data_IF_099840164316
#
_entry.id   IF_099840164316
#
_cell.length_a   1.000
_cell.length_b   1.000
_cell.length_c   1.000
_cell.angle_alpha   90.00
_cell.angle_beta   90.00
_cell.angle_gamma   90.00
#
_symmetry.space_group_name_H-M   'P 1'
#
loop_
_entity.id
_entity.type
_entity.pdbx_description
1 polymer ?
#
# COMPACT_ATOMS: atom_id res chain seq x y z
N UNK A 1 -29.28 -28.87 44.90
CA UNK A 1 -28.92 -26.64 44.47
C UNK A 1 -27.57 -26.58 43.91
N UNK A 2 -26.72 -28.13 43.96
CA UNK A 2 -25.66 -28.23 43.00
C UNK A 2 -25.62 -28.40 41.34
N UNK A 3 -26.99 -29.45 41.35
CA UNK A 3 -27.05 -29.75 40.04
C UNK A 3 -27.44 -28.84 38.94
N UNK A 4 -28.59 -27.74 39.63
CA UNK A 4 -28.77 -26.62 38.32
C UNK A 4 -28.08 -25.53 37.96
N UNK A 5 -26.62 -25.37 38.71
CA UNK A 5 -25.53 -24.18 38.59
C UNK A 5 -25.07 -24.93 37.09
N UNK A 6 -25.13 -26.59 37.71
CA UNK A 6 -23.90 -26.83 36.35
C UNK A 6 -24.78 -27.52 35.25
N UNK A 7 -25.52 -27.21 35.00
CA UNK A 7 -26.52 -27.90 33.78
C UNK A 7 -27.03 -26.27 33.05
N UNK A 8 -27.02 -25.05 33.78
CA UNK A 8 -27.02 -23.58 33.64
C UNK A 8 -25.67 -23.52 32.88
N UNK A 9 -24.91 -23.82 33.16
CA UNK A 9 -23.56 -23.60 33.24
C UNK A 9 -23.11 -24.41 31.06
N UNK A 10 -23.25 -25.41 31.01
CA UNK A 10 -23.08 -26.28 30.32
C UNK A 10 -24.20 -25.95 28.96
N UNK A 11 -25.76 -25.75 29.19
CA UNK A 11 -26.51 -24.74 28.48
C UNK A 11 -25.73 -23.21 27.62
N UNK A 12 -25.46 -22.60 28.85
CA UNK A 12 -24.83 -21.13 28.53
C UNK A 12 -23.33 -21.82 27.76
N UNK A 13 -22.69 -22.82 28.18
CA UNK A 13 -21.52 -22.93 27.52
C UNK A 13 -21.49 -23.67 25.97
N UNK A 14 -22.54 -24.12 25.70
CA UNK A 14 -22.69 -24.85 24.16
C UNK A 14 -23.39 -23.79 23.40
N UNK A 15 -24.60 -23.21 24.04
CA UNK A 15 -24.96 -22.25 23.44
C UNK A 15 -24.20 -20.46 22.78
N UNK A 16 -23.29 -20.25 23.92
CA UNK A 16 -21.95 -19.74 23.94
C UNK A 16 -20.65 -20.20 22.56
N UNK A 17 -20.94 -21.22 22.65
CA UNK A 17 -20.17 -22.58 21.32
C UNK A 17 -20.84 -21.60 19.75
N UNK A 18 -22.12 -22.18 20.12
CA UNK A 18 -23.55 -22.08 18.86
C UNK A 18 -23.39 -19.99 18.35
N UNK A 19 -23.16 -19.35 19.57
CA UNK A 19 -22.91 -18.32 19.53
C UNK A 19 -21.84 -17.67 19.15
N UNK A 20 -20.76 -18.32 19.35
CA UNK A 20 -19.42 -18.22 18.61
C UNK A 20 -19.35 -18.33 17.08
N UNK A 21 -20.41 -18.80 16.50
CA UNK A 21 -20.28 -19.18 15.17
C UNK A 21 -20.99 -18.08 14.40
N UNK A 22 -20.92 -17.12 14.64
CA UNK A 22 -21.63 -16.15 13.98
C UNK A 22 -23.05 -16.33 13.48
N UNK A 23 -24.31 -16.27 14.17
CA UNK A 23 -25.65 -16.07 14.44
C UNK A 23 -26.04 -14.87 13.69
N UNK A 24 -25.24 -14.16 13.47
CA UNK A 24 -25.72 -12.99 12.79
C UNK A 24 -25.30 -13.04 11.18
N UNK A 25 -26.28 -12.33 10.41
CA UNK A 25 -26.19 -12.83 9.12
C UNK A 25 -24.99 -11.76 8.19
N UNK A 26 -24.28 -11.07 9.29
CA UNK A 26 -22.99 -10.31 8.24
C UNK A 26 -21.72 -10.41 8.88
N UNK A 27 -20.95 -11.18 8.45
CA UNK A 27 -19.29 -10.62 8.97
C UNK A 27 -19.35 -9.43 9.04
N UNK A 28 -18.32 -9.05 10.19
CA UNK A 28 -18.01 -7.54 10.22
C UNK A 28 -16.67 -7.28 9.08
N UNK A 29 -15.92 -8.01 9.02
CA UNK A 29 -15.37 -8.22 7.97
C UNK A 29 -15.63 -7.37 6.33
N UNK A 30 -16.59 -8.85 6.26
CA UNK A 30 -17.06 -8.29 4.79
C UNK A 30 -18.32 -6.71 4.44
N UNK A 31 -18.46 -6.28 5.55
CA UNK A 31 -19.12 -4.91 6.03
C UNK A 31 -17.91 -4.13 5.32
N UNK A 32 -16.73 -4.12 6.11
CA UNK A 32 -16.17 -2.81 5.49
C UNK A 32 -14.68 -2.92 4.63
N UNK A 33 -15.39 -4.43 3.49
CA UNK A 33 -14.48 -4.22 2.37
C UNK A 33 -14.43 -2.55 1.82
N UNK A 34 -15.53 -2.08 1.57
CA UNK A 34 -15.64 -0.85 0.79
C UNK A 34 -14.81 0.16 1.27
N UNK A 35 -15.00 0.44 2.50
CA UNK A 35 -13.74 1.18 3.24
C UNK A 35 -12.35 0.87 3.36
N UNK A 36 -11.88 -0.40 3.49
CA UNK A 36 -10.74 -1.27 3.01
C UNK A 36 -10.12 -0.84 1.71
N UNK A 37 -10.98 -1.07 0.66
CA UNK A 37 -10.86 -1.09 -0.68
C UNK A 37 -10.38 0.43 -1.38
N UNK A 38 -11.25 1.33 -0.49
CA UNK A 38 -10.51 3.08 -0.98
C UNK A 38 -9.60 3.35 -0.26
N UNK A 39 -9.10 2.69 1.06
CA UNK A 39 -8.08 3.13 2.12
C UNK A 39 -6.76 2.51 1.23
N UNK A 40 -6.44 1.32 0.95
CA UNK A 40 -5.68 0.42 0.72
C UNK A 40 -5.42 1.38 -1.06
N UNK A 41 -6.51 1.11 -1.82
CA UNK A 41 -5.93 2.26 -3.02
C UNK A 41 -5.51 3.58 -2.66
N UNK A 42 -5.48 4.28 -2.08
CA UNK A 42 -5.46 5.41 -1.98
C UNK A 42 -4.07 5.59 -1.38
N UNK A 43 -3.23 4.63 -0.98
CA UNK A 43 -1.90 4.36 0.24
C UNK A 43 -1.18 3.99 -1.48
N UNK A 44 -1.85 2.90 -2.52
CA UNK A 44 -1.12 2.54 -3.38
C UNK A 44 -0.56 3.68 -4.39
N UNK A 45 -1.83 4.96 -4.39
CA UNK A 45 -1.79 5.63 -5.34
C UNK A 45 -1.02 6.59 -5.24
N UNK A 46 -0.46 6.60 -3.86
CA UNK A 46 0.08 7.95 -3.30
C UNK A 46 1.55 7.30 -3.45
N UNK A 47 1.67 6.20 -3.19
CA UNK A 47 2.82 5.50 -3.48
C UNK A 47 3.44 5.40 -5.19
N UNK A 48 2.34 5.02 -5.72
CA UNK A 48 2.63 5.70 -7.17
C UNK A 48 2.98 6.40 -7.93
N UNK A 49 2.49 7.79 -7.43
CA UNK A 49 2.63 9.14 -7.78
C UNK A 49 4.20 9.42 -7.52
N UNK A 50 4.50 9.25 -6.61
CA UNK A 50 5.37 9.31 -5.92
C UNK A 50 6.51 8.73 -6.85
N UNK A 51 6.50 7.21 -6.86
CA UNK A 51 7.71 6.43 -7.76
C UNK A 51 7.66 6.92 -9.45
N UNK A 52 6.83 7.31 -10.35
CA UNK A 52 6.46 7.76 -11.31
C UNK A 52 7.30 8.95 -11.76
N UNK A 53 7.17 10.18 -10.78
CA UNK A 53 7.54 11.52 -10.85
C UNK A 53 9.20 11.51 -10.71
N UNK A 54 9.83 10.22 -9.61
CA UNK A 54 11.35 9.74 -9.63
C UNK A 54 12.04 9.18 -11.09
N UNK A 55 11.19 8.00 -11.45
CA UNK A 55 11.49 7.41 -12.70
C UNK A 55 11.00 8.75 -14.26
N UNK A 56 10.53 9.74 -14.19
CA UNK A 56 10.41 10.59 -15.27
C UNK A 56 11.54 11.14 -15.18
N UNK A 57 11.99 11.84 -13.65
CA UNK A 57 13.56 12.41 -13.28
C UNK A 57 14.75 11.57 -13.95
N UNK A 58 14.27 10.07 -14.12
CA UNK A 58 16.03 9.77 -14.26
C UNK A 58 15.96 9.22 -15.53
N UNK A 59 14.56 9.29 -16.41
CA UNK A 59 14.62 9.36 -17.69
C UNK A 59 14.96 10.55 -18.38
N UNK A 60 14.80 11.54 -17.97
CA UNK A 60 15.47 12.96 -18.27
C UNK A 60 16.94 12.99 -18.11
N UNK A 61 17.64 12.65 -17.09
CA UNK A 61 18.79 12.44 -16.52
C UNK A 61 19.88 11.89 -17.62
N UNK A 62 19.07 10.47 -17.85
CA UNK A 62 19.83 9.83 -18.80
C UNK A 62 19.54 9.97 -20.18
N UNK A 63 18.53 10.81 -21.01
CA UNK A 63 18.30 11.62 -21.72
C UNK A 63 19.04 12.58 -22.31
N UNK A 64 19.61 13.67 -21.22
CA UNK A 64 20.39 14.77 -21.39
C UNK A 64 21.74 14.11 -21.50
N UNK A 65 21.84 12.85 -20.82
CA UNK A 65 23.54 12.69 -20.88
C UNK A 65 23.51 12.01 -22.42
N UNK A 66 22.70 11.29 -22.95
CA UNK A 66 22.87 10.84 -24.21
C UNK A 66 22.85 11.97 -25.08
N UNK A 67 21.91 13.20 -25.22
CA UNK A 67 22.31 14.38 -25.93
C UNK A 67 22.97 14.82 -25.93
N UNK A 68 23.86 15.31 -24.88
CA UNK A 68 25.40 15.92 -24.70
C UNK A 68 26.39 15.47 -25.13
N UNK A 69 26.02 13.27 -25.68
CA UNK A 69 27.38 13.08 -25.51
C UNK A 69 26.85 12.76 -27.30
N UNK A 70 25.70 13.06 -28.22
CA UNK A 70 25.52 12.96 -29.38
C UNK A 70 26.27 14.64 -30.17
N UNK A 71 25.76 15.25 -29.43
CA UNK A 71 26.25 16.64 -29.57
C UNK A 71 28.21 16.87 -29.76
N UNK A 72 28.51 16.31 -28.59
CA UNK A 72 29.91 16.27 -28.73
C UNK A 72 30.63 15.15 -29.81
N UNK A 73 29.99 14.22 -30.26
CA UNK A 73 30.41 13.55 -31.38
C UNK A 73 30.42 14.02 -32.78
N UNK A 74 29.45 15.09 -32.89
CA UNK A 74 29.11 15.59 -34.35
C UNK A 74 30.53 16.58 -34.12
N UNK A 75 30.86 17.21 -33.27
CA UNK A 75 32.10 17.96 -33.41
C UNK A 75 33.30 17.13 -33.28
N UNK A 76 33.61 16.15 -32.75
CA UNK A 76 34.86 15.17 -33.12
C UNK A 76 34.76 14.77 -33.89
N UNK A 77 34.23 14.29 -35.01
CA UNK A 77 34.07 13.74 -36.37
C UNK A 77 34.12 14.88 -36.94
N UNK A 78 34.27 16.28 -36.79
CA UNK A 78 34.67 16.88 -37.69
C UNK A 78 36.86 17.72 -37.21
N UNK A 79 36.78 17.71 -35.94
CA UNK A 79 37.91 17.42 -35.35
C UNK A 79 37.95 16.49 -34.06
N UNK A 80 38.49 15.42 -34.41
CA UNK A 80 38.88 14.13 -33.55
C UNK A 80 39.68 14.97 -32.13
N UNK A 81 40.41 16.23 -32.08
CA UNK A 81 41.37 16.83 -30.58
C UNK A 81 40.10 17.86 -30.11
N UNK A 82 38.85 18.17 -30.77
CA UNK A 82 37.79 19.19 -30.00
C UNK A 82 37.83 19.09 -28.62
N UNK A 83 37.91 20.40 -28.03
CA UNK A 83 37.71 20.07 -26.55
C UNK A 83 37.11 21.37 -26.80
N UNK A 84 36.37 21.36 -25.04
CA UNK A 84 35.15 22.84 -25.29
C UNK A 84 34.86 22.94 -24.16
N UNK A 85 35.10 23.89 -23.09
CA UNK A 85 34.92 24.29 -21.84
C UNK A 85 32.87 23.91 -21.87
N UNK A 86 32.86 24.26 -22.28
CA UNK A 86 31.03 23.97 -22.40
C UNK A 86 30.72 22.53 -22.36
N UNK A 87 31.22 21.44 -23.11
CA UNK A 87 31.23 20.63 -22.77
C UNK A 87 31.84 19.51 -21.91
N UNK A 88 32.81 20.24 -21.15
CA UNK A 88 33.18 19.68 -19.58
C UNK A 88 32.58 20.52 -18.53
N UNK A 89 32.08 21.53 -18.52
CA UNK A 89 30.94 21.98 -17.83
C UNK A 89 30.01 21.41 -18.01
N UNK A 90 29.12 21.01 -18.71
CA UNK A 90 28.14 19.85 -18.91
C UNK A 90 28.40 18.70 -18.38
N UNK A 91 29.27 18.03 -18.32
CA UNK A 91 29.76 16.25 -18.03
C UNK A 91 29.55 17.15 -16.36
N UNK A 92 30.27 17.44 -15.86
CA UNK A 92 30.09 18.47 -14.61
C UNK A 92 28.96 18.37 -13.96
N UNK A 93 28.25 19.28 -14.37
CA UNK A 93 26.77 19.96 -14.20
C UNK A 93 26.15 18.71 -13.64
N UNK A 94 26.30 17.69 -14.94
CA UNK A 94 25.27 16.38 -15.13
C UNK A 94 25.79 15.60 -13.98
N UNK A 95 26.94 15.84 -13.71
CA UNK A 95 27.11 14.63 -12.84
C UNK A 95 26.95 15.11 -11.14
N UNK A 96 26.87 16.31 -10.99
CA UNK A 96 26.37 16.98 -9.96
C UNK A 96 24.46 16.95 -9.93
N UNK A 97 24.10 16.77 -10.98
CA UNK A 97 22.65 16.30 -11.20
C UNK A 97 22.17 14.99 -10.62
N UNK A 98 23.22 14.15 -10.99
CA UNK A 98 23.09 12.82 -11.19
C UNK A 98 23.19 12.75 -8.85
N UNK A 99 24.35 13.56 -8.84
CA UNK A 99 24.43 12.93 -7.45
C UNK A 99 23.41 13.59 -6.49
N UNK A 100 22.64 14.70 -6.86
CA UNK A 100 21.94 15.58 -6.20
C UNK A 100 20.31 14.32 -6.48
N UNK A 101 20.04 13.90 -7.29
CA UNK A 101 19.19 13.08 -7.45
C UNK A 101 19.65 11.23 -6.35
N UNK A 102 20.51 11.01 -6.77
CA UNK A 102 20.59 9.64 -5.91
C UNK A 102 20.59 10.37 -4.13
N UNK A 103 20.97 11.39 -3.71
CA UNK A 103 20.56 11.63 -2.54
C UNK A 103 18.94 12.48 -2.04
N UNK A 104 18.31 12.69 -2.81
CA UNK A 104 16.91 12.71 -3.11
C UNK A 104 16.41 11.53 -2.71
N UNK A 105 16.70 10.51 -3.45
CA UNK A 105 15.96 9.58 -3.59
C UNK A 105 16.18 8.56 -2.36
N UNK A 106 17.05 9.38 -1.35
CA UNK A 106 17.79 8.64 0.40
C UNK A 106 18.89 7.44 0.19
N UNK A 107 19.82 8.12 -1.48
CA UNK A 107 21.37 7.62 -1.62
C UNK A 107 21.56 8.41 -0.66
N UNK A 108 23.50 7.27 -0.34
CA UNK A 108 24.28 8.18 0.59
C UNK A 108 25.24 8.99 -0.89
N UNK A 109 25.17 9.02 -1.81
CA UNK A 109 25.99 9.47 -3.17
C UNK A 109 27.05 8.88 -3.09
N UNK A 110 27.89 9.46 -3.97
CA UNK A 110 29.30 9.12 -4.22
C UNK A 110 30.47 9.16 -3.31
N UNK A 111 30.06 9.98 -2.14
CA UNK A 111 31.11 10.51 -1.25
C UNK A 111 30.40 10.38 0.38
N UNK A 112 29.13 9.68 0.61
CA UNK A 112 29.11 9.66 1.50
C UNK A 112 28.08 10.74 2.30
N UNK A 113 27.91 11.87 1.45
CA UNK A 113 27.73 13.15 2.02
C UNK A 113 27.26 13.09 3.42
N UNK A 114 27.59 14.08 4.63
CA UNK A 114 26.92 14.17 6.06
C UNK A 114 25.72 15.02 6.49
N UNK A 115 24.69 15.24 6.68
CA UNK A 115 23.89 15.54 6.81
C UNK A 115 23.63 17.20 6.37
N UNK A 116 24.71 18.14 6.78
CA UNK A 116 24.50 19.63 6.46
C UNK A 116 24.90 19.40 4.57
N UNK A 117 26.37 18.53 4.07
CA UNK A 117 26.29 18.80 3.09
C UNK A 117 25.20 18.04 1.79
N UNK A 118 24.41 17.36 2.79
CA UNK A 118 23.05 16.74 2.02
C UNK A 118 22.33 17.66 1.93
N UNK A 119 22.16 18.70 3.04
CA UNK A 119 20.73 19.67 2.46
C UNK A 119 21.44 20.63 2.01
N UNK A 120 22.75 20.90 2.03
CA UNK A 120 23.42 21.70 1.09
C UNK A 120 23.43 21.55 -0.40
N UNK A 121 23.57 20.57 -1.04
CA UNK A 121 23.42 19.51 -2.21
C UNK A 121 22.07 19.69 -2.71
N UNK A 122 20.93 19.59 -2.05
CA UNK A 122 19.32 19.33 -2.47
C UNK A 122 19.15 20.66 -2.49
N UNK A 123 19.85 21.77 -1.97
CA UNK A 123 19.06 23.65 -2.06
C UNK A 123 19.66 23.49 -3.44
N UNK A 124 21.10 23.90 -3.58
CA UNK A 124 22.05 24.17 -4.09
C UNK A 124 22.95 23.28 -5.48
N UNK A 125 22.29 22.27 -5.47
CA UNK A 125 22.64 20.93 -6.94
C UNK A 125 24.24 20.85 -6.24
N UNK A 126 24.99 21.52 -5.19
CA UNK A 126 26.25 21.00 -5.42
C UNK A 126 26.73 21.52 -3.95
N UNK A 127 27.66 21.06 -3.27
CA UNK A 127 28.20 21.40 -1.94
C UNK A 127 29.80 21.96 -1.68
N UNK A 128 29.83 23.13 -1.06
CA UNK A 128 30.88 23.76 -1.03
C UNK A 128 32.42 23.20 -0.65
N UNK A 129 33.60 23.38 -1.11
CA UNK A 129 34.58 22.60 -1.28
C UNK A 129 35.21 21.57 -1.89
N UNK A 130 33.75 20.99 -2.82
CA UNK A 130 34.09 20.11 -3.89
C UNK A 130 33.80 20.27 -5.40
N UNK A 131 34.40 19.56 -6.12
CA UNK A 131 34.47 19.57 -7.56
C UNK A 131 34.58 18.39 -8.13
N UNK A 132 33.63 18.76 -9.65
CA UNK A 132 34.05 17.48 -10.65
C UNK A 132 35.35 17.39 -10.91
N UNK A 133 36.13 16.36 -11.47
CA UNK A 133 36.98 16.02 -11.62
C UNK A 133 36.57 14.67 -12.82
N UNK A 134 37.28 15.18 -14.17
CA UNK A 134 37.36 14.15 -14.93
C UNK A 134 38.20 13.08 -14.76
N UNK A 135 37.94 11.76 -14.48
CA UNK A 135 38.80 10.66 -14.24
C UNK A 135 39.48 10.14 -15.65
N UNK A 136 39.08 10.35 -16.81
CA UNK A 136 40.11 10.45 -17.74
C UNK A 136 40.28 12.12 -18.56
N UNK A 137 41.15 12.19 -18.26
CA UNK A 137 41.89 13.48 -18.45
C UNK A 137 41.50 14.43 -20.14
N UNK A 138 40.67 15.59 -20.25
CA UNK A 138 40.49 16.21 -21.48
C UNK A 138 41.32 16.05 -22.38
N UNK A 139 42.21 16.23 -22.12
CA UNK A 139 43.30 16.23 -22.93
C UNK A 139 43.22 15.42 -23.70
N UNK A 140 43.87 13.94 -23.50
CA UNK A 140 43.88 12.41 -23.84
C UNK A 140 42.85 12.13 -24.48
N UNK A 141 41.64 12.53 -23.59
CA UNK A 141 39.91 11.56 -23.87
C UNK A 141 39.15 12.65 -24.08
N UNK A 142 39.08 13.57 -25.47
CA UNK A 142 38.18 14.23 -26.00
C UNK A 142 37.03 14.25 -25.64
N UNK A 143 36.60 12.80 -26.42
CA UNK A 143 35.31 12.14 -26.39
C UNK A 143 34.55 11.99 -25.35
N UNK A 144 35.28 12.02 -24.00
CA UNK A 144 34.88 11.89 -22.58
C UNK A 144 34.26 12.87 -21.88
N UNK A 145 34.66 14.42 -22.54
CA UNK A 145 34.67 15.71 -21.47
C UNK A 145 33.19 15.76 -21.30
N UNK A 146 31.83 15.09 -22.26
CA UNK A 146 30.53 15.53 -22.11
C UNK A 146 29.63 14.66 -20.74
N UNK A 147 30.95 12.82 -20.53
CA UNK A 147 30.03 12.29 -19.85
C UNK A 147 30.03 12.29 -18.69
N UNK A 148 28.89 12.40 -17.98
CA UNK A 148 29.05 12.71 -16.66
C UNK A 148 29.85 11.17 -15.92
N UNK A 149 29.39 9.80 -16.07
CA UNK A 149 30.66 8.78 -16.15
C UNK A 149 32.03 8.93 -15.38
N UNK A 150 32.35 9.58 -16.76
CA UNK A 150 33.95 10.54 -16.32
C UNK A 150 34.13 11.54 -15.27
N UNK A 151 33.20 11.61 -14.37
CA UNK A 151 33.16 12.65 -13.48
C UNK A 151 32.89 12.25 -12.08
N UNK A 152 34.43 12.20 -11.15
CA UNK A 152 34.20 11.59 -9.75
C UNK A 152 34.38 13.38 -8.85
N UNK A 153 33.26 13.03 -7.90
CA UNK A 153 33.21 14.53 -7.49
C UNK A 153 34.35 14.34 -6.20
N UNK A 154 35.33 15.42 -5.69
CA UNK A 154 36.38 14.85 -4.65
C UNK A 154 36.66 16.38 -4.29
N UNK A 155 37.11 16.32 -3.09
CA UNK A 155 37.44 17.66 -2.37
C UNK A 155 38.18 18.63 -3.16
N UNK A 156 37.73 20.06 -3.13
CA UNK A 156 38.94 20.88 -4.01
C UNK A 156 40.53 20.72 -3.30
N UNK A 157 40.52 20.24 -2.12
CA UNK A 157 41.81 20.21 -1.40
C UNK A 157 42.61 18.80 -2.49
N UNK A 158 41.87 18.00 -2.04
CA UNK A 158 42.51 16.74 -2.84
C UNK A 158 42.31 16.40 -4.46
N UNK A 159 41.81 17.24 -5.23
CA UNK A 159 42.16 17.78 -7.01
C UNK A 159 42.98 17.89 -7.22
N UNK A 160 44.38 18.59 -6.91
CA UNK A 160 45.74 18.65 -8.04
C UNK A 160 46.38 16.89 -7.14
N UNK A 161 46.01 16.76 -5.73
CA UNK A 161 47.17 15.52 -5.54
C UNK A 161 46.61 14.42 -5.88
N UNK A 162 45.54 13.96 -5.88
CA UNK A 162 44.62 12.73 -5.69
C UNK A 162 44.00 12.55 -6.94
N UNK A 163 43.53 13.64 -7.51
CA UNK A 163 42.67 13.81 -8.80
C UNK A 163 43.67 14.12 -10.20
N UNK A 164 44.95 14.69 -9.56
CA UNK A 164 45.85 14.76 -10.99
C UNK A 164 47.32 14.14 -10.52
N UNK A 165 47.24 13.43 -9.31
CA UNK A 165 48.90 13.10 -8.94
C UNK A 165 49.71 13.65 -8.87
N UNK A 166 49.51 14.83 -8.40
CA UNK A 166 50.40 16.23 -7.77
C UNK A 166 50.60 17.47 -9.10
N UNK A 167 50.32 16.78 -10.91
CA UNK A 167 50.23 17.47 -11.82
C UNK A 167 49.65 17.21 -12.59
N UNK A 168 48.51 18.90 -12.86
CA UNK A 168 47.93 18.93 -13.82
C UNK A 168 47.72 18.29 -15.55
N UNK A 169 49.54 18.28 -16.15
CA UNK A 169 49.36 17.55 -16.91
C UNK A 169 49.66 16.42 -17.08
N UNK A 170 49.51 15.50 -15.97
CA UNK A 170 49.34 14.13 -15.81
C UNK A 170 48.30 13.72 -16.93
N UNK A 171 48.89 12.32 -17.78
CA UNK A 171 47.33 11.40 -18.22
C UNK A 171 46.78 10.74 -16.99
N UNK A 172 45.28 11.04 -17.04
CA UNK A 172 44.33 10.01 -15.65
C UNK A 172 43.71 8.97 -16.49
N UNK A 173 43.65 7.84 -16.24
CA UNK A 173 42.78 6.91 -17.24
C UNK A 173 42.35 6.31 -15.90
N UNK A 174 41.37 6.97 -15.07
CA UNK A 174 40.71 5.91 -14.23
C UNK A 174 39.22 5.40 -14.16
N UNK A 175 38.69 4.58 -14.09
CA UNK A 175 37.85 4.15 -14.92
C UNK A 175 36.36 4.78 -14.34
N UNK A 176 35.05 4.86 -15.19
CA UNK A 176 34.33 5.40 -15.44
C UNK A 176 33.19 4.74 -14.12
N UNK A 177 32.13 6.25 -13.10
CA UNK A 177 31.59 5.62 -12.33
C UNK A 177 29.99 5.64 -13.16
N UNK A 178 29.50 4.55 -13.21
CA UNK A 178 28.45 4.13 -13.79
C UNK A 178 27.06 4.67 -12.47
N UNK A 179 26.77 5.89 -13.28
CA UNK A 179 25.76 6.93 -12.63
C UNK A 179 24.36 6.25 -12.70
N UNK A 180 24.19 5.95 -14.10
CA UNK A 180 22.91 5.37 -14.20
C UNK A 180 22.52 3.85 -13.59
N UNK A 181 23.65 3.28 -13.35
CA UNK A 181 23.62 1.89 -12.14
C UNK A 181 23.46 2.34 -10.92
N UNK A 182 24.16 3.13 -10.37
CA UNK A 182 23.97 3.70 -9.23
C UNK A 182 22.53 4.01 -9.05
N UNK A 183 21.97 5.10 -9.71
CA UNK A 183 20.89 6.06 -9.46
C UNK A 183 19.44 4.51 -9.55
N UNK A 184 19.49 3.90 -10.59
CA UNK A 184 18.38 2.74 -10.80
C UNK A 184 18.59 1.40 -9.45
N UNK A 185 20.12 1.27 -9.03
CA UNK A 185 20.21 0.77 -7.18
C UNK A 185 19.29 1.67 -6.11
N UNK A 186 19.98 2.16 -6.30
CA UNK A 186 18.95 3.48 -5.21
C UNK A 186 17.11 3.88 -5.37
N UNK A 187 17.11 3.36 -6.97
CA UNK A 187 15.67 4.26 -7.05
C UNK A 187 14.86 2.57 -6.56
N UNK A 188 15.61 1.84 -7.22
CA UNK A 188 14.86 0.45 -6.84
C UNK A 188 14.92 -0.05 -4.82
N UNK A 189 15.97 0.54 -4.38
CA UNK A 189 15.72 0.15 -3.24
C UNK A 189 14.99 0.75 -2.27
N UNK A 190 15.03 2.16 -2.70
CA UNK A 190 13.59 3.15 -2.20
C UNK A 190 11.89 2.74 -2.68
N UNK A 191 12.05 1.90 -4.01
CA UNK A 191 10.87 1.51 -4.37
C UNK A 191 10.58 0.57 -3.49
N UNK A 192 11.07 -0.67 -3.10
CA UNK A 192 10.85 -1.64 -2.23
C UNK A 192 10.63 -0.95 -0.60
N UNK A 193 11.36 0.05 -0.73
CA UNK A 193 11.15 0.49 1.04
C UNK A 193 10.20 1.13 1.08
N UNK A 194 9.33 1.70 -0.35
CA UNK A 194 7.46 2.62 -0.39
C UNK A 194 6.88 1.32 -0.53
N UNK A 195 7.07 0.21 -0.76
CA UNK A 195 6.18 -0.70 -1.05
C UNK A 195 6.08 -1.41 0.21
N UNK A 196 7.00 -1.95 0.92
CA UNK A 196 7.11 -2.40 2.18
C UNK A 196 5.94 -1.44 3.31
N UNK A 197 6.61 -0.22 3.32
CA UNK A 197 5.83 0.92 4.46
C UNK A 197 4.33 0.58 3.85
N UNK A 198 3.88 0.72 1.98
CA UNK A 198 2.32 0.81 1.64
C UNK A 198 2.07 -0.75 2.38
N UNK A 199 2.45 -1.82 2.26
CA UNK A 199 2.32 -2.93 2.83
C UNK A 199 1.77 -3.12 4.39
N UNK A 200 2.57 -2.13 5.57
CA UNK A 200 2.75 -1.77 6.82
C UNK A 200 1.17 -1.00 6.83
N UNK A 201 1.21 0.26 6.05
CA UNK A 201 0.31 0.71 6.20
C UNK A 201 -1.63 0.07 6.07
N UNK A 202 -1.02 -0.67 4.61
CA UNK A 202 -2.47 -1.13 4.66
C UNK A 202 -2.79 -2.21 5.46
N UNK A 203 -1.92 -2.76 6.12
CA UNK A 203 -1.60 -4.21 7.49
C UNK A 203 -2.73 -3.45 8.43
N UNK A 204 -1.92 -1.90 9.09
CA UNK A 204 -2.67 -1.34 9.80
C UNK A 204 -4.04 -1.01 10.25
N UNK A 205 -4.12 -0.52 8.69
CA UNK A 205 -5.65 0.57 8.87
C UNK A 205 -6.77 -0.99 8.22
N UNK A 206 -6.12 -1.86 7.87
CA UNK A 206 -6.88 -3.16 8.00
C UNK A 206 -7.15 -3.68 9.59
N UNK A 207 -6.20 -3.89 10.30
CA UNK A 207 -6.66 -4.16 11.50
C UNK A 207 -7.43 -3.40 12.07
N UNK A 208 -6.78 -1.93 12.22
CA UNK A 208 -7.74 -1.02 12.91
C UNK A 208 -9.44 -1.10 12.78
N UNK A 209 -9.87 -1.33 11.29
CA UNK A 209 -10.93 -0.82 10.95
C UNK A 209 -11.39 -2.55 11.62
N UNK A 210 -10.76 -3.54 11.41
CA UNK A 210 -10.92 -5.25 11.96
C UNK A 210 -11.78 -5.03 13.51
N UNK A 211 -10.22 -4.42 14.04
CA UNK A 211 -10.29 -4.53 15.50
C UNK A 211 -11.90 -3.63 16.18
N UNK A 212 -12.07 -2.35 15.57
CA UNK A 212 -13.05 -1.76 15.65
C UNK A 212 -14.87 -1.84 16.15
N UNK A 213 -14.36 -2.44 14.39
CA UNK A 213 -15.79 -3.59 13.73
C UNK A 213 -16.17 -4.58 15.21
N UNK A 214 -15.29 -5.90 15.21
CA UNK A 214 -15.13 -6.80 16.25
C UNK A 214 -15.42 -6.33 17.62
N UNK A 215 -14.60 -5.37 18.18
CA UNK A 215 -14.69 -4.90 19.29
C UNK A 215 -16.37 -4.27 19.71
N UNK A 216 -16.95 -3.36 18.62
CA UNK A 216 -18.36 -2.81 18.87
C UNK A 216 -19.52 -4.03 18.47
N UNK A 217 -19.40 -4.74 17.75
CA UNK A 217 -20.48 -5.62 17.60
C UNK A 217 -20.47 -6.88 18.84
N UNK A 218 -19.00 -7.26 19.45
CA UNK A 218 -18.70 -7.83 20.67
C UNK A 218 -19.40 -7.20 21.96
N UNK A 219 -19.70 -5.67 22.23
CA UNK A 219 -20.16 -5.01 23.18
C UNK A 219 -21.56 -5.22 22.81
N UNK A 220 -22.31 -5.05 21.75
CA UNK A 220 -23.36 -5.07 20.98
C UNK A 220 -24.24 -6.29 21.81
N UNK A 221 -23.38 -7.75 21.58
CA UNK A 221 -24.24 -8.74 21.99
C UNK A 221 -24.12 -9.30 23.24
N UNK A 222 -23.14 -8.79 24.23
CA UNK A 222 -22.85 -8.61 25.33
C UNK A 222 -22.71 -7.67 26.78
N UNK A 223 -23.26 -6.92 26.20
CA UNK A 223 -23.71 -5.75 26.53
C UNK A 223 -22.22 -5.08 27.56
N UNK A 224 -22.57 -4.16 28.38
CA UNK A 224 -21.66 -3.19 28.71
C UNK A 224 -21.13 -3.37 30.20
N UNK A 225 -20.73 -4.39 30.34
CA UNK A 225 -19.92 -5.39 32.05
C UNK A 225 -18.43 -5.11 31.24
N UNK A 226 -17.96 -5.41 32.48
CA UNK A 226 -16.31 -5.34 32.61
C UNK A 226 -15.68 -6.61 31.76
N UNK A 227 -16.50 -7.97 31.93
CA UNK A 227 -16.44 -8.99 31.24
C UNK A 227 -16.66 -8.80 29.62
N UNK A 228 -17.44 -8.19 29.77
CA UNK A 228 -18.10 -7.66 28.11
C UNK A 228 -17.00 -6.92 27.35
N UNK A 229 -16.37 -5.71 28.37
CA UNK A 229 -15.11 -4.73 27.31
C UNK A 229 -13.91 -6.19 27.58
N UNK A 230 -13.62 -7.26 28.05
CA UNK A 230 -12.43 -7.71 27.81
C UNK A 230 -12.48 -8.87 27.04
N UNK A 231 -13.85 -9.14 26.71
CA UNK A 231 -14.33 -9.89 25.42
C UNK A 231 -14.32 -9.85 24.31
N UNK A 232 -14.92 -8.17 24.14
CA UNK A 232 -14.62 -6.90 23.34
C UNK A 232 -13.48 -6.72 22.46
N UNK A 233 -12.40 -6.70 23.72
CA UNK A 233 -11.07 -6.65 23.29
C UNK A 233 -10.48 -7.49 22.71
N UNK A 234 -10.58 -8.90 23.06
CA UNK A 234 -9.76 -10.16 22.53
C UNK A 234 -10.70 -10.75 20.80
N UNK A 235 -12.03 -10.63 20.71
CA UNK A 235 -12.56 -11.03 19.52
C UNK A 235 -12.85 -9.54 18.55
N UNK A 236 -12.51 -8.17 19.24
CA UNK A 236 -11.54 -7.16 18.26
C UNK A 236 -10.31 -7.55 17.85
N UNK A 237 -9.47 -8.07 18.83
CA UNK A 237 -8.56 -8.12 18.37
C UNK A 237 -8.30 -9.21 17.15
N UNK A 238 -8.99 -10.52 17.26
CA UNK A 238 -8.90 -10.93 16.18
C UNK A 238 -9.39 -10.97 14.99
N UNK A 239 -10.78 -9.91 14.81
CA UNK A 239 -11.12 -9.54 13.49
C UNK A 239 -10.06 -8.80 13.17
N UNK A 240 -9.30 -7.66 13.90
CA UNK A 240 -8.25 -6.81 13.54
C UNK A 240 -7.32 -7.69 12.80
N UNK A 241 -6.71 -8.70 13.42
CA UNK A 241 -5.77 -9.42 12.51
C UNK A 241 -6.46 -10.47 11.53
N UNK A 242 -7.32 -10.67 11.38
CA UNK A 242 -7.87 -10.84 10.05
C UNK A 242 -7.82 -9.73 9.14
N UNK A 243 -8.59 -8.52 9.35
CA UNK A 243 -8.34 -7.32 8.58
C UNK A 243 -7.35 -7.07 8.15
N UNK A 244 -5.98 -6.88 9.06
CA UNK A 244 -4.84 -7.17 8.67
C UNK A 244 -4.33 -7.66 7.47
N UNK A 245 -4.77 -9.13 7.65
CA UNK A 245 -4.10 -9.75 6.78
C UNK A 245 -4.89 -9.61 5.02
N UNK A 246 -6.24 -9.23 5.21
CA UNK A 246 -7.19 -8.99 4.15
C UNK A 246 -6.79 -7.57 3.45
N UNK A 247 -6.09 -6.09 4.58
CA UNK A 247 -5.40 -5.05 3.42
C UNK A 247 -4.18 -5.41 3.12
N UNK A 248 -3.60 -6.71 3.40
CA UNK A 248 -2.12 -6.72 2.91
C UNK A 248 -2.38 -8.13 1.55
N UNK A 249 -2.96 -8.26 1.66
CA UNK A 249 -3.87 -9.34 0.07
C UNK A 249 -4.15 -8.19 -0.61
N UNK A 250 -4.77 -7.30 -0.16
CA UNK A 250 -5.68 -6.52 -1.27
C UNK A 250 -4.76 -5.70 -1.68
N UNK A 251 -3.84 -5.01 -1.17
CA UNK A 251 -2.48 -4.30 -1.65
C UNK A 251 -1.43 -4.93 -2.34
N UNK A 252 -1.38 -6.53 -2.22
CA UNK A 252 -0.85 -7.07 -2.91
C UNK A 252 -1.14 -7.53 -4.18
N UNK A 253 -2.31 -7.83 -4.02
CA UNK A 253 -3.01 -8.48 -5.32
C UNK A 253 -3.23 -7.09 -6.16
N UNK A 254 -3.84 -5.75 -5.65
CA UNK A 254 -3.90 -4.74 -6.24
C UNK A 254 -2.31 -4.37 -7.20
N UNK A 255 -1.36 -4.67 -6.74
CA UNK A 255 0.20 -4.40 -7.42
C UNK A 255 0.43 -5.69 -8.76
N UNK A 256 0.12 -6.90 -8.03
CA UNK A 256 0.32 -7.41 -9.19
C UNK A 256 -1.04 -7.58 -10.16
N UNK A 257 -2.12 -7.89 -10.34
CA UNK A 257 -3.18 -7.84 -11.30
C UNK A 257 -4.17 -6.70 -11.12
N UNK A 258 -4.17 -5.74 -11.02
CA UNK A 258 -5.04 -4.62 -10.38
C UNK A 258 -4.28 -3.68 -11.68
N UNK A 259 -3.46 -3.38 -12.23
CA UNK A 259 -3.16 -2.46 -13.45
C UNK A 259 -3.90 -2.85 -14.75
N UNK A 260 -3.68 -4.38 -14.95
CA UNK A 260 -3.94 -4.90 -15.96
C UNK A 260 -5.22 -4.98 -15.96
N UNK A 261 -5.88 -5.68 -14.83
CA UNK A 261 -7.35 -5.94 -14.86
C UNK A 261 -7.77 -4.76 -15.08
N UNK A 262 -7.53 -3.36 -14.41
CA UNK A 262 -8.21 -1.56 -15.01
C UNK A 262 -7.62 -1.31 -16.03
N UNK A 263 -6.62 -2.02 -16.87
CA UNK A 263 -6.52 -1.41 -18.42
C UNK A 263 -7.60 -2.17 -19.17
N UNK A 264 -7.73 -3.47 -18.54
CA UNK A 264 -9.14 -4.30 -19.55
C UNK A 264 -10.39 -3.81 -19.08
N UNK A 265 -10.60 -3.17 -18.14
CA UNK A 265 -11.91 -2.70 -17.36
C UNK A 265 -12.30 -1.11 -18.13
N UNK A 266 -11.12 -0.40 -17.87
CA UNK A 266 -11.27 0.88 -19.04
C UNK A 266 -11.23 0.73 -20.19
N UNK A 267 -10.40 -0.01 -20.65
CA UNK A 267 -10.60 -0.53 -22.31
C UNK A 267 -12.15 -0.69 -22.79
N UNK A 268 -12.90 -1.84 -21.61
CA UNK A 268 -14.23 -2.44 -22.40
C UNK A 268 -15.17 -0.61 -21.88
N UNK A 269 -15.28 -0.05 -20.96
CA UNK A 269 -15.77 1.12 -20.94
C UNK A 269 -15.20 2.19 -22.16
N UNK A 270 -14.04 2.70 -22.07
CA UNK A 270 -13.99 3.37 -23.44
C UNK A 270 -14.65 2.79 -24.58
N UNK A 271 -14.60 1.39 -24.68
CA UNK A 271 -15.38 0.72 -26.07
C UNK A 271 -16.80 0.64 -26.00
N UNK A 272 -17.52 0.74 -24.91
CA UNK A 272 -18.66 1.38 -24.82
C UNK A 272 -19.53 2.47 -24.83
N UNK A 273 -18.51 3.38 -25.39
CA UNK A 273 -18.54 5.14 -25.43
C UNK A 273 -18.91 5.84 -24.34
N UNK A 274 -17.93 5.62 -23.11
CA UNK A 274 -17.42 5.83 -21.92
C UNK A 274 -16.43 6.82 -21.75
N UNK A 275 -16.83 8.56 -21.28
CA UNK A 275 -15.29 8.99 -21.14
C UNK A 275 -15.21 8.52 -20.09
N UNK A 276 -13.58 8.52 -19.90
CA UNK A 276 -12.48 8.04 -19.25
C UNK A 276 -12.06 9.21 -18.31
N UNK A 277 -12.96 9.45 -17.17
CA UNK A 277 -12.18 10.60 -16.14
C UNK A 277 -11.74 10.13 -15.15
N UNK A 278 -10.82 10.77 -14.56
CA UNK A 278 -10.18 10.52 -13.66
C UNK A 278 -10.58 9.62 -12.47
N UNK A 279 -11.59 9.83 -11.75
CA UNK A 279 -12.62 9.08 -10.85
C UNK A 279 -12.98 8.16 -11.35
N UNK A 280 -13.53 8.00 -12.80
CA UNK A 280 -14.14 6.33 -13.10
C UNK A 280 -12.43 5.25 -13.05
N UNK A 281 -11.40 6.32 -13.56
CA UNK A 281 -10.40 5.29 -13.30
C UNK A 281 -9.83 4.78 -12.51
N UNK A 282 -10.01 5.41 -11.20
CA UNK A 282 -9.70 5.08 -9.94
C UNK A 282 -11.05 4.38 -9.25
N UNK A 283 -11.95 4.53 -9.70
CA UNK A 283 -13.29 3.71 -9.41
C UNK A 283 -13.36 1.73 -9.45
N UNK A 284 -12.67 1.83 -10.95
CA UNK A 284 -12.48 0.55 -11.81
C UNK A 284 -10.93 -0.13 -11.00
N UNK A 285 -10.38 0.67 -10.27
CA UNK A 285 -8.85 -0.15 -9.65
C UNK A 285 -9.37 -0.24 -8.09
N UNK A 286 -10.75 0.44 -7.65
CA UNK A 286 -10.83 0.48 -6.33
C UNK A 286 -12.04 -0.60 -6.23
N UNK A 287 -12.64 -1.33 -7.21
CA UNK A 287 -13.82 -2.14 -7.66
C UNK A 287 -12.77 -3.47 -7.83
N UNK A 288 -11.96 -3.55 -8.43
CA UNK A 288 -10.86 -4.70 -8.92
C UNK A 288 -10.32 -5.41 -7.43
N UNK A 289 -9.53 -4.00 -6.57
CA UNK A 289 -9.37 -4.60 -5.02
C UNK A 289 -10.44 -4.55 -3.99
N UNK A 290 -11.70 -4.50 -4.19
CA UNK A 290 -12.98 -4.79 -3.64
C UNK A 290 -13.19 -6.00 -3.71
N UNK A 291 -13.17 -6.60 -5.04
CA UNK A 291 -13.49 -7.75 -5.48
C UNK A 291 -12.86 -9.27 -5.38
N UNK A 292 -11.46 -8.65 -5.17
CA UNK A 292 -10.68 -9.59 -4.71
C UNK A 292 -10.43 -9.60 -2.71
N UNK A 293 -10.75 -8.77 -2.30
CA UNK A 293 -11.26 -8.66 -1.00
C UNK A 293 -12.35 -9.79 -0.78
N UNK A 294 -13.62 -9.29 -1.66
CA UNK A 294 -14.57 -10.10 -1.18
C UNK A 294 -14.53 -11.45 -1.93
N UNK A 295 -13.98 -11.86 -2.74
CA UNK A 295 -14.04 -13.64 -3.01
C UNK A 295 -12.89 -13.85 -1.94
N UNK A 296 -11.40 -13.64 -1.57
CA UNK A 296 -10.90 -13.91 -0.76
C UNK A 296 -11.56 -14.29 0.53
N UNK A 297 -12.18 -13.20 1.18
CA UNK A 297 -13.02 -13.46 2.49
C UNK A 297 -14.01 -14.37 2.73
N UNK A 298 -14.88 -14.42 1.36
CA UNK A 298 -15.83 -15.51 1.25
C UNK A 298 -15.22 -17.13 0.72
N UNK A 299 -14.28 -16.95 0.91
CA UNK A 299 -13.51 -18.39 0.33
C UNK A 299 -13.06 -18.83 1.92
N UNK A 300 -12.35 -17.89 2.46
CA UNK A 300 -11.60 -18.19 4.03
C UNK A 300 -13.14 -18.44 4.75
N UNK A 301 -14.41 -17.61 4.45
CA UNK A 301 -15.38 -18.19 5.50
C UNK A 301 -16.13 -19.39 5.35
N UNK A 302 -16.32 -19.81 3.98
CA UNK A 302 -16.38 -20.76 3.68
C UNK A 302 -15.56 -21.93 4.15
N UNK A 303 -14.38 -22.16 4.02
CA UNK A 303 -14.04 -22.79 4.63
C UNK A 303 -13.73 -22.81 6.28
N UNK A 304 -13.86 -21.98 7.28
CA UNK A 304 -14.00 -21.92 8.45
C UNK A 304 -15.40 -22.53 8.47
N UNK A 305 -16.55 -22.42 8.29
CA UNK A 305 -18.18 -22.82 8.41
C UNK A 305 -17.74 -24.18 8.20
N UNK A 306 -17.11 -24.45 7.21
CA UNK A 306 -17.19 -26.26 6.78
C UNK A 306 -16.21 -26.83 8.05
N UNK A 307 -15.01 -26.46 8.76
CA UNK A 307 -14.39 -26.79 9.59
C UNK A 307 -15.22 -26.93 11.09
N UNK A 308 -16.19 -26.02 11.34
CA UNK A 308 -17.17 -25.67 12.72
C UNK A 308 -18.43 -26.46 12.29
N UNK A 309 -18.25 -27.27 11.19
CA UNK A 309 -19.37 -28.76 10.91
C UNK A 309 -20.46 -28.27 10.08
N UNK A 310 -20.72 -27.26 9.48
CA UNK A 310 -21.43 -26.60 8.43
C UNK A 310 -22.23 -26.96 7.38
N UNK A 311 -22.79 -27.62 6.94
CA UNK A 311 -23.44 -28.29 5.44
C UNK A 311 -23.21 -27.26 4.55
N UNK A 312 -22.54 -27.56 3.45
CA UNK A 312 -22.14 -26.78 2.34
C UNK A 312 -23.21 -26.29 2.04
N UNK A 313 -24.51 -26.58 2.00
CA UNK A 313 -25.68 -25.74 1.40
C UNK A 313 -25.89 -24.72 2.49
N UNK A 314 -25.74 -24.81 3.51
CA UNK A 314 -25.68 -23.77 4.40
C UNK A 314 -24.91 -22.62 4.57
N UNK A 315 -23.80 -23.51 4.21
CA UNK A 315 -21.68 -22.69 3.72
C UNK A 315 -22.41 -21.85 2.45
N UNK A 316 -23.08 -22.07 2.14
CA UNK A 316 -22.94 -21.21 0.25
C UNK A 316 -24.01 -20.14 0.55
N UNK A 317 -25.24 -20.47 1.35
CA UNK A 317 -26.58 -19.58 1.73
C UNK A 317 -25.86 -18.51 2.58
N UNK A 318 -24.91 -19.14 3.50
CA UNK A 318 -24.39 -17.89 4.52
C UNK A 318 -23.80 -16.45 3.29
N UNK A 319 -22.26 -17.78 3.16
CA UNK A 319 -21.34 -17.10 2.44
C UNK A 319 -21.92 -15.92 1.20
N UNK A 320 -22.81 -17.04 0.37
CA UNK A 320 -24.05 -16.15 -0.58
C UNK A 320 -25.11 -14.74 -0.33
N UNK A 321 -25.15 -14.86 0.61
CA UNK A 321 -25.89 -13.49 1.01
C UNK A 321 -24.79 -12.66 1.64
N UNK A 322 -23.56 -12.80 2.31
CA UNK A 322 -22.96 -11.67 2.94
C UNK A 322 -22.06 -11.36 1.30
N UNK A 323 -21.82 -12.50 0.70
CA UNK A 323 -20.68 -11.77 -0.66
C UNK A 323 -21.98 -10.86 -1.43
N UNK A 324 -22.97 -11.20 -1.81
CA UNK A 324 -24.10 -10.13 -2.59
C UNK A 324 -24.34 -8.82 -1.45
N UNK A 325 -24.17 -8.74 -0.38
CA UNK A 325 -24.67 -7.54 0.40
C UNK A 325 -22.74 -7.03 0.15
N UNK A 326 -22.27 -7.80 -0.17
CA UNK A 326 -20.71 -6.69 0.11
C UNK A 326 -20.13 -6.14 -1.17
N UNK A 327 -20.90 -7.30 -2.41
CA UNK A 327 -20.52 -6.48 -3.94
C UNK A 327 -22.07 -5.42 -4.05
N UNK A 328 -22.73 -5.61 -3.18
CA UNK A 328 -24.19 -4.32 -3.56
C UNK A 328 -23.36 -3.01 -2.92
N UNK A 329 -22.76 -3.37 -1.64
CA UNK A 329 -22.26 -1.76 -0.32
C UNK A 329 -20.90 -1.42 -1.90
N UNK A 330 -20.26 -2.13 -2.23
CA UNK A 330 -18.88 -1.93 -3.22
C UNK A 330 -19.59 -1.23 -4.34
N UNK A 331 -20.40 -1.45 -4.75
CA UNK A 331 -21.10 -1.26 -6.12
C UNK A 331 -21.81 0.57 -5.95
N UNK A 332 -22.42 0.38 -4.84
CA UNK A 332 -23.24 1.84 -4.66
C UNK A 332 -21.77 2.79 -4.04
N UNK A 333 -20.69 2.64 -3.31
CA UNK A 333 -19.01 3.27 -3.01
C UNK A 333 -18.68 3.56 -4.53
N UNK A 334 -18.48 2.58 -5.88
CA UNK A 334 -17.95 2.94 -6.68
C UNK A 334 -18.59 3.75 -7.52
N UNK A 335 -19.90 3.93 -7.70
CA UNK A 335 -20.82 4.92 -8.28
C UNK A 335 -20.58 6.30 -7.66
N UNK A 336 -20.33 6.07 -6.27
CA UNK A 336 -20.27 7.51 -5.75
C UNK A 336 -18.52 8.32 -5.63
N UNK A 337 -17.58 7.05 -6.15
CA UNK A 337 -16.24 7.96 -6.27
C UNK A 337 -16.03 8.24 -7.89
N UNK A 338 -17.36 7.32 -8.64
CA UNK A 338 -16.91 8.07 -10.05
C UNK A 338 -17.28 8.89 -10.43
N UNK A 339 -18.55 9.83 -9.61
CA UNK A 339 -18.68 10.76 -9.69
C UNK A 339 -18.70 11.75 -8.76
N UNK A 340 -17.95 12.24 -7.59
CA UNK A 340 -17.41 12.91 -6.58
C UNK A 340 -16.47 12.79 -6.24
N UNK A 341 -15.75 11.58 -6.51
CA UNK A 341 -14.12 11.16 -6.06
C UNK A 341 -13.95 10.41 -5.14
N UNK A 342 -12.65 10.31 -4.48
CA UNK A 342 -12.44 9.34 -3.21
C UNK A 342 -12.67 9.93 -1.59
N UNK A 343 -12.61 11.10 -1.88
CA UNK A 343 -13.15 11.36 -0.44
C UNK A 343 -14.91 11.13 -0.22
N UNK A 344 -15.85 11.37 -1.05
CA UNK A 344 -17.23 11.07 -0.98
C UNK A 344 -17.58 9.74 -0.96
N UNK A 345 -16.57 8.93 -1.52
CA UNK A 345 -16.72 7.18 -1.77
C UNK A 345 -16.66 7.03 -0.32
N UNK A 346 -15.74 7.33 0.39
CA UNK A 346 -15.12 6.58 1.74
C UNK A 346 -16.00 7.40 2.83
N UNK A 347 -16.90 8.35 2.66
CA UNK A 347 -17.45 9.11 3.37
C UNK A 347 -18.79 7.98 3.25
N UNK A 348 -19.76 8.08 2.12
CA UNK A 348 -20.41 6.74 1.57
C UNK A 348 -20.04 5.48 2.30
N UNK A 349 -19.06 4.81 2.62
CA UNK A 349 -18.55 3.52 2.96
C UNK A 349 -19.07 3.56 4.28
N UNK A 350 -18.24 4.55 4.79
CA UNK A 350 -18.47 4.49 6.30
C UNK A 350 -19.96 4.61 6.29
N UNK A 351 -20.53 5.42 6.19
CA UNK A 351 -22.15 5.67 6.40
C UNK A 351 -23.12 3.90 6.06
N UNK A 352 -22.83 3.28 4.73
CA UNK A 352 -23.03 2.15 4.70
C UNK A 352 -22.58 1.09 5.81
N UNK A 353 -21.35 1.03 5.99
CA UNK A 353 -20.32 0.48 7.22
C UNK A 353 -21.57 0.42 8.69
N UNK A 354 -21.90 1.78 8.89
CA UNK A 354 -22.41 2.18 10.12
C UNK A 354 -23.50 1.52 10.00
N UNK A 355 -24.61 1.46 9.21
CA UNK A 355 -25.96 1.24 8.56
C UNK A 355 -26.11 -0.25 8.74
N UNK A 356 -25.14 -0.95 8.50
CA UNK A 356 -24.89 -2.64 8.23
C UNK A 356 -24.49 -2.84 9.59
N UNK A 357 -23.80 -2.03 10.68
CA UNK A 357 -23.56 -2.16 12.18
C UNK A 357 -24.73 -2.50 12.93
N UNK A 358 -25.17 -0.87 12.85
CA UNK A 358 -27.00 -0.81 13.35
C UNK A 358 -27.22 -2.00 13.36
N UNK A 359 -27.62 -2.40 12.03
CA UNK A 359 -28.90 -3.38 11.41
C UNK A 359 -28.47 -4.89 12.41
N UNK A 360 -26.99 -5.36 11.98
CA UNK A 360 -26.50 -6.11 12.86
C UNK A 360 -26.53 -5.99 14.73
N UNK A 361 -26.43 -5.22 15.07
CA UNK A 361 -26.53 -5.12 16.45
C UNK A 361 -28.31 -5.23 16.94
N UNK A 362 -28.62 -4.56 16.23
CA UNK A 362 -30.50 -4.98 16.20
C UNK A 362 -30.57 -5.89 15.81
N UNK A 363 -30.42 -7.00 15.16
CA UNK A 363 -30.41 -8.50 14.91
C UNK A 363 -30.05 -9.44 15.92
N UNK A 364 -28.58 -9.15 16.51
CA UNK A 364 -27.85 -9.67 17.58
C UNK A 364 -28.58 -9.59 19.05
N UNK A 365 -29.25 -8.35 19.07
CA UNK A 365 -29.90 -8.11 20.44
C UNK A 365 -31.38 -8.82 20.02
N UNK A 366 -32.40 -8.88 19.19
CA UNK A 366 -33.66 -9.34 18.82
C UNK A 366 -33.42 -10.76 19.19
N UNK A 367 -31.57 -11.12 18.24
CA UNK A 367 -31.52 -12.91 18.47
C UNK A 367 -31.56 -13.48 19.88
N UNK A 368 -31.10 -12.48 20.86
CA UNK A 368 -30.66 -12.89 22.37
C UNK A 368 -31.85 -12.83 22.94
N UNK A 369 -32.66 -11.56 23.02
CA UNK A 369 -34.08 -11.75 23.26
C UNK A 369 -35.22 -12.73 22.72
N UNK A 370 -35.31 -13.19 21.73
CA UNK A 370 -35.89 -14.98 21.48
C UNK A 370 -35.28 -15.61 22.20
N UNK A 371 -33.91 -15.84 22.30
CA UNK A 371 -33.53 -17.67 23.01
C UNK A 371 -33.82 -17.35 24.23
N UNK A 372 -33.47 -15.90 25.00
CA UNK A 372 -34.14 -16.00 26.33
C UNK A 372 -35.47 -16.51 26.34
N UNK A 373 -36.33 -15.95 25.64
CA UNK A 373 -37.56 -16.29 25.54
C UNK A 373 -37.76 -17.84 25.28
N UNK A 374 -37.51 -18.49 24.37
CA UNK A 374 -37.36 -19.61 23.95
C UNK A 374 -37.31 -20.50 25.53
N UNK A 375 -35.87 -19.96 26.24
CA UNK A 375 -34.86 -21.08 27.47
C UNK A 375 -36.24 -21.13 28.24
N UNK A 376 -36.81 -19.97 28.40
CA UNK A 376 -38.07 -19.54 29.84
C UNK A 376 -39.09 -20.38 29.54
N UNK A 377 -39.27 -20.28 28.48
CA UNK A 377 -40.68 -21.15 27.94
C UNK A 377 -39.79 -22.74 28.18
N UNK A 378 -38.93 -23.19 27.58
CA UNK A 378 -38.65 -25.47 27.99
C UNK A 378 -37.77 -24.95 29.59
N UNK A 379 -37.60 -24.35 30.13
CA UNK A 379 -37.60 -24.08 31.68
C UNK A 379 -39.05 -24.03 32.18
N UNK A 380 -40.05 -23.30 31.93
CA UNK A 380 -41.30 -23.64 32.09
C UNK A 380 -42.03 -24.79 32.32
N UNK A 381 -41.64 -25.32 30.76
CA UNK A 381 -42.23 -26.76 30.30
C UNK A 381 -41.90 -28.13 31.10
N UNK A 382 -40.43 -28.18 31.32
CA UNK A 382 -39.44 -29.04 31.78
C UNK A 382 -39.79 -28.76 33.16
N UNK A 383 -40.28 -28.60 33.90
CA UNK A 383 -40.62 -28.32 35.35
C UNK A 383 -41.81 -27.04 35.92
N UNK A 384 -43.28 -27.77 35.81
CA UNK A 384 -44.05 -26.92 35.59
C UNK A 384 -44.09 -26.99 36.82
N UNK A 385 -44.84 -26.07 37.61
CA UNK A 385 -45.22 -25.50 38.75
C UNK A 385 -45.59 -26.29 39.98
N UNK A 386 -45.36 -27.57 40.18
CA UNK A 386 -47.02 -28.09 40.67
C UNK A 386 -45.90 -28.81 41.57
N UNK A 387 -44.29 -28.61 41.68
CA UNK A 387 -43.34 -29.19 42.63
C UNK A 387 -42.93 -28.11 43.69
N UNK A 388 -44.00 -27.64 44.48
CA UNK A 388 -43.72 -26.43 45.67
C UNK A 388 -44.49 -27.02 46.62
#
# INVERSE_FOLDING_TARGET
MIGRNNMQRQIIGRNSLQYRTWGGIVNPMLMAVPMQSANVFNVMQVTENYNSNYQAHLNRLTKMKITSQRNLEANLAIDPNFTSKYYRDRGRDLAWEYEQADVKMGGKGSINWNREQRIELLRSGKVRGYVGHHQKNVANHPQHQANPDNIRIIADKDHLPIGHKGDFRKPTDDPFIDKDKMLKHTNRKRVRGNELKGVGIAAVIGFATGASIGFIVTLAQNGLSPESFKLAAIEGGKVGLEGMAFGVIGHIASRTIGEMATNAMTGLLANMGMELTENLMKACNTGIVGSIIIVTSSIYQFVRLKKAGCSTQECLSRVGKQCLISIGSLAVTLIVQANYGGPAAIAVGVGISAVMLGYSMYRAYHNKALAEEIQDYIIRKSYPSNII
#
